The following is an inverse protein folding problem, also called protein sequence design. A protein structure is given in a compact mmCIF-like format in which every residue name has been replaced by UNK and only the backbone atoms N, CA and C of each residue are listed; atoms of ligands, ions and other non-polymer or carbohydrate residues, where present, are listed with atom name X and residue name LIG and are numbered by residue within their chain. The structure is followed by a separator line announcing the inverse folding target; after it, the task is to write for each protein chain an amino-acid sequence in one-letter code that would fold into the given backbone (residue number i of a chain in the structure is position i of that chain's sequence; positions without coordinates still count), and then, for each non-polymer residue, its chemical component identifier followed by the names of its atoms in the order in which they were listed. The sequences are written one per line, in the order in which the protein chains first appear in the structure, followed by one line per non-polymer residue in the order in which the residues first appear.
data_IF_585115856806
#
_entry.id   IF_585115856806
#
_cell.length_a   1.000
_cell.length_b   1.000
_cell.length_c   1.000
_cell.angle_alpha   90.00
_cell.angle_beta   90.00
_cell.angle_gamma   90.00
#
_symmetry.space_group_name_H-M   'P 1'
#
loop_
_entity.id
_entity.type
_entity.pdbx_description
1 polymer ?
#
# COMPACT_ATOMS: atom_id res chain seq x y z
N UNK A 1 -2.15 -7.66 -1.94
CA UNK A 1 -2.65 -7.33 -0.98
C UNK A 1 -1.49 -7.20 -0.03
N UNK A 2 -0.87 -7.93 0.28
CA UNK A 2 0.44 -8.19 1.75
C UNK A 2 1.55 -7.49 0.29
N UNK A 3 2.03 -8.35 -1.00
CA UNK A 3 3.01 -7.78 -1.14
C UNK A 3 3.11 -6.00 -1.94
N UNK A 4 2.00 -5.75 -2.05
CA UNK A 4 1.53 -4.30 -1.98
C UNK A 4 1.88 -3.43 -0.50
N UNK A 5 0.71 -3.90 0.29
CA UNK A 5 1.81 -3.39 1.64
C UNK A 5 2.84 -3.60 1.79
N UNK A 6 3.62 -4.80 1.57
CA UNK A 6 5.09 -4.90 1.78
C UNK A 6 5.87 -3.47 1.30
N UNK A 7 5.60 -3.64 0.00
CA UNK A 7 6.37 -2.61 -0.58
C UNK A 7 6.17 -1.20 -0.19
N UNK A 8 4.63 -0.82 0.36
CA UNK A 8 4.53 0.57 0.95
C UNK A 8 4.76 0.71 2.10
N UNK A 9 5.07 0.00 3.10
CA UNK A 9 6.15 -0.38 4.13
C UNK A 9 7.58 0.04 3.65
N UNK A 10 8.29 0.01 2.83
CA UNK A 10 9.40 0.51 2.50
C UNK A 10 9.75 2.04 2.65
N UNK A 11 8.66 2.59 2.65
CA UNK A 11 8.43 4.00 3.08
C UNK A 11 8.57 4.26 4.13
N UNK A 12 9.09 4.90 4.80
CA UNK A 12 9.03 5.38 6.54
C UNK A 12 7.41 6.40 6.73
N UNK A 13 7.86 7.43 5.44
CA UNK A 13 6.26 8.39 5.67
C UNK A 13 5.26 7.59 5.24
N UNK A 14 4.67 6.64 4.94
CA UNK A 14 3.46 5.80 4.90
C UNK A 14 3.59 4.97 6.26
N UNK A 15 4.43 4.81 6.72
CA UNK A 15 4.33 3.74 8.12
C UNK A 15 3.98 4.76 9.39
N UNK A 16 4.40 5.73 9.16
CA UNK A 16 3.72 7.12 9.85
C UNK A 16 2.57 7.53 10.15
N UNK A 17 2.20 7.54 8.58
CA UNK A 17 0.62 7.97 8.35
C UNK A 17 -0.17 6.78 8.46
N UNK A 18 0.01 6.10 8.27
CA UNK A 18 -1.05 4.52 8.41
C UNK A 18 -1.36 4.40 9.78
N UNK A 19 0.27 4.24 10.71
CA UNK A 19 -0.20 3.92 12.20
C UNK A 19 -0.77 5.53 13.09
N UNK A 20 -0.45 6.55 11.98
CA UNK A 20 -1.40 7.50 13.28
C UNK A 20 -2.47 7.38 13.47
N UNK A 21 -2.82 7.29 15.16
CA UNK A 21 -4.35 7.05 15.62
C UNK A 21 -5.22 8.07 15.01
N UNK A 22 -5.06 9.59 14.90
CA UNK A 22 -5.81 11.12 14.87
C UNK A 22 -5.34 11.95 14.35
N UNK A 23 -5.79 12.70 13.12
CA UNK A 23 -4.96 13.72 12.22
C UNK A 23 -6.45 14.89 11.98
N UNK A 24 -6.11 15.98 12.61
CA UNK A 24 -7.09 16.97 12.52
C UNK A 24 -6.85 18.23 11.55
N UNK A 25 -6.98 17.78 10.39
CA UNK A 25 -7.18 18.84 8.90
C UNK A 25 -7.32 20.04 9.28
N UNK A 26 -6.08 20.87 9.06
CA UNK A 26 -6.75 22.35 9.13
C UNK A 26 -7.93 22.97 8.04
N UNK A 27 -8.19 24.46 8.79
CA UNK A 27 -9.39 25.17 7.60
C UNK A 27 -8.65 24.68 6.35
N UNK A 28 -9.41 24.67 5.45
CA UNK A 28 -9.61 24.43 3.73
C UNK A 28 -10.70 25.94 3.21
N UNK A 29 -10.27 26.61 1.88
CA UNK A 29 -11.42 27.34 1.41
C UNK A 29 -12.04 26.46 0.96
N UNK A 30 -12.17 25.18 1.04
CA UNK A 30 -13.89 24.22 1.10
C UNK A 30 -14.72 24.44 2.26
N UNK A 31 -13.29 24.28 3.62
CA UNK A 31 -14.20 23.82 5.12
C UNK A 31 -13.61 25.08 5.76
N UNK A 32 -13.99 25.76 6.61
CA UNK A 32 -13.78 27.11 7.40
C UNK A 32 -13.27 26.29 8.89
N UNK A 33 -14.14 25.08 9.11
CA UNK A 33 -13.92 24.52 10.66
C UNK A 33 -12.64 23.28 10.32
N UNK A 34 -11.55 23.04 11.30
CA UNK A 34 -10.90 22.18 11.41
C UNK A 34 -11.69 20.64 11.40
N UNK A 35 -11.12 19.64 10.50
CA UNK A 35 -11.86 18.01 10.20
C UNK A 35 -11.20 17.24 10.61
N UNK A 36 -11.52 16.66 11.87
CA UNK A 36 -10.83 15.40 13.05
C UNK A 36 -11.21 14.45 12.67
N UNK A 37 -9.99 13.81 11.76
CA UNK A 37 -9.63 12.79 11.13
C UNK A 37 -9.54 11.65 12.29
N UNK A 38 -10.37 10.54 12.33
CA UNK A 38 -9.87 9.13 13.04
C UNK A 38 -9.47 7.62 12.90
N UNK A 39 -8.16 7.07 12.96
CA UNK A 39 -7.94 5.50 12.49
C UNK A 39 -9.68 5.60 12.79
N UNK A 40 -10.03 4.03 11.33
CA UNK A 40 -10.50 3.15 11.80
C UNK A 40 -10.35 2.26 11.98
N UNK A 41 -8.71 1.75 11.99
CA UNK A 41 -8.37 0.50 12.36
C UNK A 41 -8.55 0.24 13.66
N UNK A 42 -9.38 -0.08 13.96
CA UNK A 42 -10.16 -0.65 15.65
C UNK A 42 -8.42 -1.51 16.40
N UNK A 43 -7.41 -2.08 15.89
CA UNK A 43 -6.30 -2.13 16.48
C UNK A 43 -5.14 -0.87 16.75
N UNK A 44 -5.21 -0.27 16.32
CA UNK A 44 -4.31 1.23 16.19
C UNK A 44 -5.60 2.31 17.07
N UNK A 45 -6.43 2.19 16.42
CA UNK A 45 -7.77 3.23 17.12
C UNK A 45 -8.58 3.35 18.11
N UNK A 46 -9.02 3.81 19.40
CA UNK A 46 -10.03 3.39 20.15
C UNK A 46 -11.15 4.06 19.70
N UNK A 47 -11.24 4.43 18.59
CA UNK A 47 -12.71 5.53 17.94
C UNK A 47 -13.95 4.76 18.17
N UNK A 48 -13.81 3.51 17.55
CA UNK A 48 -14.65 3.15 17.53
C UNK A 48 -15.12 1.83 18.35
N UNK A 49 -13.85 1.08 18.98
CA UNK A 49 -13.81 0.24 20.02
C UNK A 49 -12.19 0.17 20.78
N UNK A 50 -12.03 0.11 21.81
CA UNK A 50 -11.30 -0.20 22.59
C UNK A 50 -10.81 -2.14 22.63
N UNK A 51 -11.84 -2.61 21.80
CA UNK A 51 -11.41 -4.16 22.09
C UNK A 51 -10.87 -4.87 21.83
N UNK A 52 -10.48 -4.93 20.31
CA UNK A 52 -9.39 -4.98 19.43
C UNK A 52 -8.13 -4.10 19.41
N UNK A 53 -8.15 -3.03 20.81
CA UNK A 53 -6.30 -2.31 20.58
C UNK A 53 -5.32 -3.37 20.93
N UNK A 54 -4.26 -3.00 19.89
CA UNK A 54 -3.02 -3.91 19.74
C UNK A 54 -1.86 -3.29 19.98
N UNK A 55 -0.96 -2.77 20.75
CA UNK A 55 0.24 -2.02 20.92
C UNK A 55 0.59 -2.43 19.95
N UNK A 56 1.22 -4.02 19.49
CA UNK A 56 2.05 -4.14 18.14
C UNK A 56 1.79 -3.36 17.15
N UNK A 57 0.55 -3.45 16.86
CA UNK A 57 0.05 -2.85 15.31
C UNK A 57 0.51 -1.50 14.90
N UNK A 58 0.95 -1.83 13.86
CA UNK A 58 1.52 -0.50 13.91
C UNK A 58 1.62 0.51 12.07
N UNK A 59 0.32 -0.80 11.79
CA UNK A 59 -0.49 -0.27 10.25
C UNK A 59 -1.48 -1.30 9.95
N UNK A 60 -2.36 -0.20 8.80
CA UNK A 60 -3.05 -1.18 8.25
C UNK A 60 -4.39 -0.67 7.68
N UNK A 61 -5.02 -1.20 6.85
CA UNK A 61 -6.12 -0.52 5.99
C UNK A 61 -6.91 -1.66 6.39
N UNK A 62 -8.77 -0.85 6.47
CA UNK A 62 -9.95 -1.56 7.31
C UNK A 62 -10.48 -1.22 5.08
N UNK A 63 -11.59 -2.32 4.83
CA UNK A 63 -12.05 -2.07 3.25
C UNK A 63 -13.50 -2.76 3.38
N UNK A 64 -14.52 -2.20 3.35
CA UNK A 64 -16.17 -2.81 2.84
C UNK A 64 -16.98 -2.51 1.39
N UNK A 65 -16.96 -3.26 1.01
CA UNK A 65 -18.37 -3.01 0.38
C UNK A 65 -19.24 -4.17 0.22
N UNK A 66 -20.85 -4.15 -0.77
CA UNK A 66 -21.87 -5.24 -0.13
C UNK A 66 -20.89 -6.81 -1.44
N UNK A 67 -20.02 -6.41 -2.44
CA UNK A 67 -19.37 -7.68 -2.61
C UNK A 67 -18.31 -8.48 -2.42
N UNK A 68 -17.44 -7.48 -1.31
CA UNK A 68 -16.15 -8.14 -0.89
C UNK A 68 -15.99 -8.21 0.67
N UNK A 69 -17.44 -7.58 1.20
CA UNK A 69 -17.30 -7.89 2.52
C UNK A 69 -16.37 -7.02 3.50
N UNK A 70 -16.03 -7.83 4.71
CA UNK A 70 -14.95 -7.03 5.09
C UNK A 70 -13.69 -7.44 5.05
N UNK A 71 -12.77 -6.22 4.60
CA UNK A 71 -11.23 -6.43 4.25
C UNK A 71 -10.53 -5.77 5.47
N UNK A 72 -9.50 -6.45 5.79
CA UNK A 72 -8.59 -5.97 6.97
C UNK A 72 -7.10 -6.36 5.98
N UNK A 73 -6.37 -4.99 5.81
CA UNK A 73 -4.78 -5.76 6.56
C UNK A 73 -4.53 -4.65 7.75
N UNK A 74 -3.34 -5.34 8.22
CA UNK A 74 -2.89 -5.44 9.64
C UNK A 74 -1.28 -5.51 9.42
N UNK A 75 -0.37 -4.54 9.96
CA UNK A 75 1.00 -4.92 9.89
C UNK A 75 0.91 -4.67 11.78
N UNK A 76 2.19 -5.96 12.19
CA UNK A 76 2.34 -5.62 13.33
C UNK A 76 3.33 -6.25 13.68
N UNK A 77 4.71 -5.48 14.82
CA UNK A 77 5.65 -6.31 15.06
C UNK A 77 5.69 -7.36 16.15
N UNK A 78 5.57 -8.97 15.72
CA UNK A 78 5.70 -9.70 16.43
C UNK A 78 6.55 -11.56 16.66
N UNK A 79 7.03 -11.44 17.42
CA UNK A 79 8.38 -12.59 17.23
C UNK A 79 9.93 -11.85 16.44
N UNK A 80 9.82 -10.56 17.13
CA UNK A 80 11.25 -9.84 15.91
C UNK A 80 11.13 -9.63 14.40
N UNK A 81 9.75 -10.13 14.19
CA UNK A 81 9.24 -9.42 12.66
C UNK A 81 8.16 -8.97 12.59
N UNK A 82 8.64 -7.67 11.17
CA UNK A 82 7.01 -7.27 10.96
C UNK A 82 6.00 -8.16 10.01
N UNK A 83 5.17 -8.46 10.59
CA UNK A 83 4.29 -9.47 10.10
C UNK A 83 2.89 -8.66 9.31
N UNK A 84 2.42 -8.99 7.87
CA UNK A 84 1.63 -8.60 7.15
C UNK A 84 0.27 -9.54 7.24
N UNK A 85 -0.80 -9.07 8.42
CA UNK A 85 -1.88 -10.27 8.39
C UNK A 85 -2.83 -9.54 6.98
N UNK A 86 -3.63 -10.45 6.17
CA UNK A 86 -4.66 -9.72 5.23
C UNK A 86 -5.89 -10.72 5.20
N UNK A 87 -7.24 -10.59 5.84
CA UNK A 87 -8.36 -10.70 5.57
C UNK A 87 -9.41 -10.38 4.28
N UNK A 88 -9.44 -11.19 3.76
CA UNK A 88 -10.36 -10.90 2.45
C UNK A 88 -11.74 -11.51 2.87
N UNK A 89 -13.23 -10.86 2.33
CA UNK A 89 -14.15 -11.26 2.49
C UNK A 89 -14.47 -11.67 3.92
N UNK A 90 -14.08 -10.93 4.56
CA UNK A 90 -14.70 -11.35 5.92
C UNK A 90 -15.84 -11.33 6.51
N UNK A 91 -16.30 -12.12 6.79
CA UNK A 91 -18.32 -11.76 7.12
C UNK A 91 -18.00 -10.82 8.51
N UNK A 92 -19.10 -10.08 8.58
CA UNK A 92 -19.70 -9.24 10.11
C UNK A 92 -18.56 -9.78 11.21
N UNK A 93 -18.29 -9.25 11.72
CA UNK A 93 -17.26 -9.18 12.95
C UNK A 93 -16.36 -10.26 13.62
N UNK A 94 -15.70 -10.79 12.21
CA UNK A 94 -14.72 -11.70 12.03
C UNK A 94 -13.79 -11.33 12.00
N UNK A 95 -13.59 -10.20 11.36
CA UNK A 95 -12.12 -9.73 10.94
C UNK A 95 -10.68 -9.68 11.60
N UNK A 96 -11.53 -8.77 12.96
CA UNK A 96 -10.25 -8.76 13.77
C UNK A 96 -10.02 -9.56 15.03
N UNK A 97 -11.02 -10.80 15.27
CA UNK A 97 -10.64 -11.46 16.01
C UNK A 97 -9.83 -12.50 15.00
N UNK A 98 -10.48 -12.92 13.87
CA UNK A 98 -9.39 -13.58 12.77
C UNK A 98 -7.50 -13.12 12.65
N UNK A 99 -8.00 -11.84 12.64
CA UNK A 99 -6.51 -11.18 12.88
C UNK A 99 -5.64 -11.41 13.88
N UNK A 100 -6.14 -11.28 15.34
CA UNK A 100 -5.43 -11.36 16.34
C UNK A 100 -5.07 -12.59 16.44
N UNK A 101 -5.65 -14.07 16.23
CA UNK A 101 -5.43 -15.47 16.24
C UNK A 101 -4.75 -15.45 15.00
N UNK A 102 -4.18 -15.08 14.20
CA UNK A 102 -3.72 -15.41 13.17
C UNK A 102 -2.34 -14.91 13.54
N UNK A 103 -1.96 -13.10 13.72
CA UNK A 103 -0.97 -12.77 14.73
C UNK A 103 -0.37 -13.64 15.78
N UNK A 104 -1.45 -14.19 16.40
CA UNK A 104 -0.55 -14.55 17.67
C UNK A 104 -0.72 -16.04 17.41
N UNK A 105 -1.24 -16.89 16.21
CA UNK A 105 -0.46 -18.40 15.65
C UNK A 105 1.03 -17.76 15.33
N UNK A 106 1.00 -16.33 14.60
CA UNK A 106 2.73 -16.45 14.25
C UNK A 106 4.04 -16.49 14.79
N UNK A 107 3.14 -15.66 16.09
CA UNK A 107 4.10 -15.81 17.37
C UNK A 107 4.63 -16.70 18.07
N UNK A 108 3.72 -17.88 17.74
CA UNK A 108 3.49 -18.70 18.91
C UNK A 108 4.38 -20.11 18.42
N UNK A 109 4.53 -20.00 16.93
CA UNK A 109 5.17 -21.38 15.91
C UNK A 109 6.41 -20.66 14.52
N UNK A 110 6.61 -19.06 14.96
CA UNK A 110 7.93 -19.20 13.92
C UNK A 110 8.69 -18.16 14.73
N UNK A 111 9.68 -17.97 14.17
CA UNK A 111 10.81 -17.32 15.06
C UNK A 111 12.07 -16.80 13.64
N UNK A 112 12.33 -15.29 13.48
CA UNK A 112 13.27 -14.77 12.26
C UNK A 112 14.70 -15.99 12.63
N UNK A 113 15.39 -16.55 11.65
CA UNK A 113 16.41 -16.96 11.61
C UNK A 113 17.50 -16.31 10.51
N UNK A 114 18.55 -16.08 11.03
CA UNK A 114 19.59 -15.07 9.80
C UNK A 114 19.38 -16.40 8.84
N UNK A 115 19.93 -15.36 7.68
CA UNK A 115 20.68 -16.22 6.44
C UNK A 115 21.88 -15.23 6.07
N UNK A 116 22.48 -16.15 5.35
CA UNK A 116 24.37 -16.00 5.02
C UNK A 116 24.29 -14.67 4.69
N UNK A 117 24.74 -13.49 5.50
CA UNK A 117 24.75 -12.25 4.92
C UNK A 117 26.04 -11.55 3.95
N UNK A 118 26.56 -12.60 3.70
CA UNK A 118 27.92 -12.46 2.37
C UNK A 118 28.22 -13.97 1.75
N UNK A 119 27.97 -13.56 0.49
CA UNK A 119 28.57 -14.91 -0.90
C UNK A 119 29.42 -15.64 -0.16
N UNK A 120 30.42 -15.29 0.69
CA UNK A 120 31.62 -16.18 1.37
C UNK A 120 30.88 -17.05 2.24
N UNK A 121 29.69 -16.68 2.61
CA UNK A 121 29.33 -17.76 4.28
C UNK A 121 28.18 -18.25 3.57
N UNK A 122 27.85 -19.09 2.47
CA UNK A 122 26.91 -19.09 1.57
C UNK A 122 27.60 -20.76 1.22
N UNK A 123 26.54 -21.63 1.53
CA UNK A 123 26.94 -23.38 1.61
C UNK A 123 27.68 -23.60 -0.19
N UNK A 124 28.35 -24.34 0.39
CA UNK A 124 29.52 -24.58 -1.46
C UNK A 124 28.82 -25.04 -2.55
N UNK A 125 27.43 -26.00 -2.22
CA UNK A 125 26.79 -26.24 -2.92
C UNK A 125 25.63 -25.21 -3.94
N UNK A 126 25.49 -23.85 -3.25
CA UNK A 126 24.85 -22.42 -3.68
C UNK A 126 25.80 -21.69 -4.54
N UNK A 127 27.28 -21.64 -4.31
CA UNK A 127 28.10 -21.60 -4.37
C UNK A 127 28.57 -21.77 -6.25
N UNK A 128 28.36 -23.10 -6.09
CA UNK A 128 28.91 -23.85 -7.30
C UNK A 128 27.62 -23.85 -8.40
N UNK A 129 26.20 -23.85 -7.89
CA UNK A 129 25.24 -23.87 -8.34
C UNK A 129 25.15 -21.83 -9.02
N UNK A 130 25.31 -21.33 -8.55
CA UNK A 130 25.59 -19.68 -9.52
C UNK A 130 26.54 -20.22 -10.07
N UNK A 131 28.30 -20.07 -9.69
CA UNK A 131 29.01 -20.31 -10.63
C UNK A 131 29.00 -21.44 -12.51
N UNK A 132 27.82 -22.27 -11.95
CA UNK A 132 27.63 -22.98 -13.14
C UNK A 132 26.58 -21.87 -14.01
N UNK A 133 25.68 -21.48 -13.34
CA UNK A 133 24.47 -21.13 -13.91
C UNK A 133 24.85 -19.50 -14.79
N UNK A 134 26.16 -18.23 -13.84
CA UNK A 134 26.23 -17.47 -14.48
C UNK A 134 27.33 -17.63 -15.33
N UNK A 135 27.64 -18.00 -15.82
CA UNK A 135 29.23 -18.07 -16.96
C UNK A 135 30.27 -17.61 -16.85
N UNK A 136 31.08 -17.99 -18.15
CA UNK A 136 32.89 -17.58 -17.74
C UNK A 136 32.51 -15.78 -17.59
N UNK A 137 31.29 -15.28 -17.72
CA UNK A 137 31.57 -13.28 -17.48
C UNK A 137 31.55 -12.94 -16.30
N UNK A 138 30.91 -13.68 -15.50
CA UNK A 138 30.64 -13.05 -14.25
C UNK A 138 32.30 -12.81 -13.24
N UNK A 139 31.99 -11.89 -12.62
CA UNK A 139 33.54 -11.56 -11.79
C UNK A 139 32.95 -12.35 -10.22
N UNK A 140 33.24 -13.63 -10.05
CA UNK A 140 32.64 -14.58 -8.64
C UNK A 140 33.41 -14.15 -7.48
N UNK A 141 34.55 -13.40 -7.67
CA UNK A 141 35.45 -12.60 -6.71
C UNK A 141 34.49 -11.52 -5.97
N UNK A 142 33.76 -10.59 -6.62
CA UNK A 142 33.07 -9.49 -6.40
C UNK A 142 31.33 -9.87 -6.37
N UNK A 143 30.46 -11.43 -6.45
CA UNK A 143 29.53 -11.11 -6.00
C UNK A 143 28.96 -10.86 -4.73
N UNK A 144 27.77 -9.73 -4.26
CA UNK A 144 27.68 -9.29 -3.54
C UNK A 144 25.98 -9.41 -3.02
N UNK A 145 25.55 -9.44 -1.94
CA UNK A 145 23.86 -9.42 -1.61
C UNK A 145 23.73 -8.18 -2.46
N UNK A 146 22.56 -7.95 -2.65
CA UNK A 146 21.76 -6.87 -3.45
C UNK A 146 20.83 -5.82 -1.90
N UNK A 147 20.71 -4.71 -2.46
CA UNK A 147 21.32 -3.61 -1.10
C UNK A 147 19.34 -3.82 -0.84
N UNK A 148 19.62 -3.89 0.46
CA UNK A 148 17.82 -4.44 1.01
C UNK A 148 17.79 -5.94 0.45
N UNK A 149 18.28 -6.82 0.64
CA UNK A 149 18.29 -7.99 0.14
C UNK A 149 17.80 -8.89 1.74
N UNK A 150 16.64 -9.93 1.97
CA UNK A 150 16.95 -10.49 3.02
C UNK A 150 17.54 -11.20 3.78
N UNK A 151 17.49 -10.38 5.03
CA UNK A 151 19.34 -11.27 5.52
C UNK A 151 18.22 -12.22 6.91
N UNK A 152 17.24 -12.33 7.12
CA UNK A 152 16.02 -13.20 7.75
C UNK A 152 15.11 -13.96 6.53
N UNK A 153 14.61 -15.49 7.39
CA UNK A 153 13.88 -16.49 6.84
C UNK A 153 12.84 -16.24 7.97
N UNK A 154 11.28 -16.33 7.95
CA UNK A 154 10.56 -16.61 8.52
C UNK A 154 10.30 -18.32 8.74
N UNK A 155 11.08 -19.14 9.85
CA UNK A 155 10.63 -20.65 9.92
C UNK A 155 10.11 -21.20 11.06
N UNK A 156 9.40 -22.12 11.34
CA UNK A 156 9.08 -22.97 12.22
C UNK A 156 9.85 -22.92 13.88
N UNK A 157 9.51 -22.39 14.65
CA UNK A 157 10.29 -22.94 15.98
C UNK A 157 10.65 -24.46 15.97
N UNK A 158 12.32 -24.14 16.30
CA UNK A 158 12.98 -25.80 16.74
C UNK A 158 13.48 -25.94 15.64
N UNK A 159 13.58 -25.17 14.29
CA UNK A 159 14.34 -25.82 13.20
C UNK A 159 15.24 -24.28 12.67
N UNK A 160 16.40 -24.89 12.09
CA UNK A 160 17.18 -24.13 12.06
C UNK A 160 17.74 -23.73 10.07
N UNK A 161 18.34 -22.98 10.04
CA UNK A 161 19.52 -22.89 8.82
C UNK A 161 19.42 -24.30 8.09
N UNK A 162 20.51 -25.15 8.81
CA UNK A 162 20.53 -27.09 8.10
C UNK A 162 18.96 -27.64 7.68
N UNK A 163 17.73 -27.48 8.07
CA UNK A 163 16.98 -27.97 7.76
C UNK A 163 16.57 -27.33 6.50
N UNK A 164 17.06 -26.36 5.98
CA UNK A 164 16.64 -25.81 4.77
C UNK A 164 16.88 -25.89 3.48
N UNK A 165 16.34 -26.12 2.42
CA UNK A 165 17.17 -26.15 1.29
C UNK A 165 17.05 -25.32 0.10
N UNK A 166 18.09 -24.80 -0.23
CA UNK A 166 18.30 -23.42 -1.08
C UNK A 166 18.01 -24.19 -2.40
N UNK A 167 17.31 -23.18 -3.11
CA UNK A 167 17.52 -23.53 -4.73
C UNK A 167 17.88 -21.66 -5.15
N UNK A 168 18.46 -22.04 -6.41
CA UNK A 168 19.48 -20.88 -7.28
C UNK A 168 18.60 -20.84 -8.04
N UNK A 169 18.34 -19.40 -8.63
CA UNK A 169 17.95 -19.25 -10.05
C UNK A 169 18.49 -18.18 -10.59
N UNK A 170 19.61 -17.91 -11.72
CA UNK A 170 20.14 -17.04 -12.34
C UNK A 170 19.57 -16.29 -13.61
N UNK A 171 19.39 -14.79 -13.52
CA UNK A 171 18.50 -13.72 -14.46
C UNK A 171 19.46 -13.19 -15.23
N UNK A 172 19.26 -13.54 -16.23
CA UNK A 172 20.67 -12.85 -17.41
C UNK A 172 19.86 -11.85 -18.53
N UNK A 173 19.95 -11.06 -18.05
CA UNK A 173 19.38 -10.16 -19.06
C UNK A 173 19.87 -9.45 -20.27
N UNK A 174 19.99 -9.51 -21.86
CA UNK A 174 21.11 -8.83 -22.53
C UNK A 174 20.86 -7.36 -22.49
N UNK A 175 20.61 -6.79 -21.39
CA UNK A 175 20.98 -5.16 -21.26
C UNK A 175 20.83 -4.79 -19.73
N UNK A 176 21.23 -5.82 -19.30
CA UNK A 176 21.44 -5.99 -17.24
C UNK A 176 22.53 -6.66 -17.04
N UNK A 177 22.58 -6.23 -16.07
CA UNK A 177 23.84 -6.49 -15.22
C UNK A 177 23.27 -8.11 -14.69
N UNK A 178 23.92 -9.36 -14.47
CA UNK A 178 23.13 -10.37 -14.10
C UNK A 178 23.14 -10.53 -12.82
N UNK A 179 21.58 -11.21 -11.89
CA UNK A 179 21.43 -11.24 -10.93
C UNK A 179 21.01 -12.60 -10.32
N UNK A 180 21.45 -13.10 -9.28
CA UNK A 180 20.95 -14.29 -8.75
C UNK A 180 19.63 -14.39 -7.72
N UNK A 181 18.57 -15.07 -7.41
CA UNK A 181 18.03 -15.23 -6.55
C UNK A 181 18.17 -16.86 -5.84
N UNK A 182 18.32 -16.36 -4.32
CA UNK A 182 18.41 -17.92 -4.01
C UNK A 182 16.95 -17.89 -2.69
N UNK A 183 16.33 -18.88 -3.52
CA UNK A 183 14.85 -19.43 -2.67
C UNK A 183 15.19 -20.36 -1.08
N UNK A 184 15.22 -20.23 -0.34
CA UNK A 184 14.86 -21.06 1.03
C UNK A 184 13.81 -21.51 0.97
N UNK A 185 13.62 -22.98 1.16
CA UNK A 185 12.19 -23.81 1.03
C UNK A 185 12.08 -24.32 2.66
N UNK A 186 11.51 -24.66 2.88
CA UNK A 186 11.33 -26.11 4.30
C UNK A 186 10.42 -26.92 3.94
N UNK A 187 10.37 -28.04 4.35
CA UNK A 187 9.70 -29.54 4.55
C UNK A 187 10.17 -30.63 3.88
N UNK A 188 9.78 -31.58 3.90
CA UNK A 188 10.22 -32.82 3.19
C UNK A 188 10.16 -32.75 1.59
N UNK A 189 9.34 -32.14 1.01
CA UNK A 189 8.64 -31.49 -0.10
C UNK A 189 9.35 -30.83 -0.52
N UNK A 190 9.94 -29.67 -0.11
CA UNK A 190 10.81 -28.44 -0.13
C UNK A 190 9.84 -27.26 -1.13
N UNK A 191 8.22 -27.52 -0.36
CA UNK A 191 7.36 -26.85 -1.16
C UNK A 191 6.89 -25.00 -0.22
N UNK A 192 7.46 -25.21 0.85
CA UNK A 192 7.28 -24.21 1.74
C UNK A 192 8.64 -23.07 1.54
N UNK A 193 8.20 -22.20 0.55
CA UNK A 193 9.63 -21.17 0.72
C UNK A 193 9.42 -19.85 1.80
N UNK A 194 10.80 -20.13 2.61
CA UNK A 194 10.78 -19.27 3.95
C UNK A 194 11.27 -17.90 3.62
N UNK A 195 12.02 -17.64 2.83
CA UNK A 195 13.37 -16.61 2.34
C UNK A 195 13.67 -16.73 0.98
N UNK A 196 14.18 -15.09 0.90
CA UNK A 196 14.26 -15.06 -0.69
C UNK A 196 15.62 -14.34 -0.19
N UNK A 197 16.60 -14.56 -0.95
CA UNK A 197 17.99 -13.13 -1.24
C UNK A 197 18.01 -12.99 -2.73
N UNK A 198 18.48 -11.81 -3.01
CA UNK A 198 18.84 -11.66 -3.67
C UNK A 198 20.47 -11.08 -4.25
N UNK A 199 21.30 -11.34 -4.95
CA UNK A 199 22.52 -11.38 -5.21
C UNK A 199 22.94 -10.51 -6.69
N UNK A 200 24.10 -9.40 -6.43
CA UNK A 200 24.38 -9.03 -8.12
C UNK A 200 25.33 -9.92 -8.28
N UNK A 201 25.49 -10.63 -9.66
CA UNK A 201 26.71 -10.62 -10.28
C UNK A 201 27.14 -9.62 -11.43
N UNK A 202 28.14 -8.81 -10.82
CA UNK A 202 29.33 -8.25 -11.49
C UNK A 202 30.02 -8.69 -12.88
N UNK A 203 29.75 -8.20 -14.17
CA UNK A 203 30.89 -8.77 -15.14
C UNK A 203 32.40 -8.47 -15.17
N UNK A 204 33.06 -9.13 -14.99
CA UNK A 204 34.28 -9.37 -15.51
C UNK A 204 34.92 -8.09 -16.88
N UNK A 205 35.31 -6.81 -15.87
CA UNK A 205 35.67 -5.89 -17.43
C UNK A 205 36.96 -6.42 -17.69
N UNK A 206 36.64 -6.54 -19.39
CA UNK A 206 38.04 -7.09 -19.37
C UNK A 206 38.40 -5.63 -20.30
N UNK A 207 39.53 -5.05 -19.31
CA UNK A 207 40.40 -4.24 -19.81
C UNK A 207 41.20 -4.12 -21.71
N UNK A 208 40.35 -3.13 -22.04
CA UNK A 208 41.36 -3.63 -23.39
C UNK A 208 42.51 -2.96 -23.46
N UNK A 209 43.57 -4.05 -23.33
CA UNK A 209 44.70 -3.75 -23.90
C UNK A 209 45.52 -2.38 -24.26
N UNK A 210 45.52 -1.32 -24.46
CA UNK A 210 46.53 -0.29 -25.17
C UNK A 210 47.46 -0.32 -24.58
N UNK A 211 48.64 -0.88 -25.43
CA UNK A 211 50.10 -0.29 -25.50
C UNK A 211 50.74 0.10 -26.48
N UNK A 212 51.39 1.41 -26.47
CA UNK A 212 52.07 2.14 -27.43
C UNK A 212 51.77 3.04 -28.56
N UNK A 213 52.14 4.33 -28.46
CA UNK A 213 52.72 5.38 -28.14
C UNK A 213 52.86 6.67 -28.70
N UNK A 214 53.10 8.02 -27.99
CA UNK A 214 53.87 9.08 -28.27
C UNK A 214 52.85 10.11 -29.38
N UNK A 215 52.17 10.80 -28.35
CA UNK A 215 52.81 12.62 -28.50
C UNK A 215 51.93 13.34 -27.62
N UNK A 216 52.62 13.83 -27.12
CA UNK A 216 52.73 15.53 -27.01
C UNK A 216 51.22 16.54 -26.45
N UNK A 217 50.89 17.37 -25.10
CA UNK A 217 50.40 18.31 -24.82
C UNK A 217 49.49 18.83 -25.25
N UNK A 218 48.52 18.70 -24.70
CA UNK A 218 47.83 20.14 -23.76
C UNK A 218 46.47 20.26 -23.13
N UNK A 219 45.75 20.16 -21.65
CA UNK A 219 44.61 20.20 -21.32
C UNK A 219 43.24 20.58 -22.28
N UNK A 220 41.85 20.32 -22.32
CA UNK A 220 40.98 21.21 -21.43
C UNK A 220 40.01 20.14 -21.79
N UNK A 221 39.02 20.75 -21.07
CA UNK A 221 37.96 20.59 -20.48
C UNK A 221 36.98 19.30 -21.73
N UNK A 222 36.17 18.13 -20.53
CA UNK A 222 34.44 18.42 -21.07
C UNK A 222 34.11 17.13 -21.02
N UNK A 223 32.77 16.95 -20.47
CA UNK A 223 31.84 15.76 -19.96
C UNK A 223 31.36 15.13 -21.33
N UNK A 224 31.82 13.82 -21.19
CA UNK A 224 31.55 12.53 -21.98
C UNK A 224 29.80 12.78 -22.51
N UNK A 225 29.23 13.07 -24.12
CA UNK A 225 28.70 13.36 -24.54
C UNK A 225 27.10 12.47 -24.28
N UNK A 226 25.76 12.85 -23.94
CA UNK A 226 25.07 12.31 -24.32
C UNK A 226 24.23 11.95 -25.73
N UNK A 227 24.03 10.87 -25.97
CA UNK A 227 23.52 10.34 -27.05
C UNK A 227 22.36 10.54 -27.27
N UNK A 228 22.29 12.01 -28.80
CA UNK A 228 21.11 12.85 -28.38
C UNK A 228 20.11 12.22 -29.75
N UNK A 229 18.77 12.14 -29.12
CA UNK A 229 17.58 11.61 -29.39
C UNK A 229 17.73 12.29 -31.18
N UNK A 230 17.24 11.25 -32.23
CA UNK A 230 16.94 12.13 -33.40
C UNK A 230 16.01 13.04 -33.42
N UNK A 231 16.39 14.15 -33.54
CA UNK A 231 15.09 15.12 -33.55
C UNK A 231 14.05 14.59 -34.35
N UNK A 232 13.65 13.93 -35.08
CA UNK A 232 12.71 13.43 -35.56
C UNK A 232 11.73 12.59 -34.76
N UNK A 233 12.07 11.90 -33.77
CA UNK A 233 11.88 11.24 -32.69
C UNK A 233 11.35 12.11 -31.30
N UNK A 234 11.73 12.80 -31.87
CA UNK A 234 11.22 14.22 -30.40
C UNK A 234 10.16 14.90 -31.00
N UNK A 235 10.17 15.03 -32.30
CA UNK A 235 8.68 15.20 -32.79
C UNK A 235 6.83 14.85 -32.92
N UNK A 236 7.42 13.10 -32.84
CA UNK A 236 6.49 12.39 -32.79
C UNK A 236 6.23 12.22 -31.09
N UNK A 237 7.34 11.72 -30.34
CA UNK A 237 7.03 12.01 -29.16
C UNK A 237 6.22 13.18 -28.77
N UNK A 238 6.48 14.45 -29.05
CA UNK A 238 5.88 15.59 -28.81
C UNK A 238 4.05 15.45 -29.32
N UNK A 239 4.05 15.00 -30.35
CA UNK A 239 2.66 15.17 -31.10
C UNK A 239 2.01 14.63 -30.46
N UNK A 240 2.27 13.12 -29.96
CA UNK A 240 1.46 12.07 -29.12
C UNK A 240 1.34 12.42 -27.51
N UNK A 241 2.23 13.30 -26.80
CA UNK A 241 1.80 14.00 -25.89
C UNK A 241 0.46 14.75 -26.25
N UNK A 242 0.79 16.20 -26.97
CA UNK A 242 -0.22 16.66 -27.16
C UNK A 242 -1.46 16.01 -27.21
N UNK A 243 -1.95 15.38 -27.96
CA UNK A 243 -3.05 14.22 -28.47
C UNK A 243 -3.46 13.77 -26.92
N UNK A 244 -2.46 13.29 -25.92
CA UNK A 244 -3.02 12.59 -24.92
C UNK A 244 -3.37 13.41 -23.71
N UNK A 245 -2.44 15.14 -24.04
CA UNK A 245 -3.25 16.02 -23.43
C UNK A 245 -5.01 16.12 -23.47
N UNK A 246 -5.03 16.57 -25.21
CA UNK A 246 -6.01 16.74 -25.40
C UNK A 246 -7.65 16.23 -25.07
N UNK A 247 -7.11 14.77 -25.49
CA UNK A 247 -8.15 13.21 -24.69
C UNK A 247 -8.16 13.40 -23.40
N UNK A 248 -7.63 13.97 -22.55
CA UNK A 248 -7.79 13.96 -21.11
C UNK A 248 -8.57 15.00 -20.66
N UNK A 249 -8.46 16.39 -21.77
CA UNK A 249 -9.42 17.57 -21.58
C UNK A 249 -10.65 16.69 -21.91
N UNK A 250 -10.69 16.34 -23.01
CA UNK A 250 -12.90 15.95 -23.19
C UNK A 250 -13.00 15.01 -22.46
N UNK A 251 -12.13 13.89 -21.94
CA UNK A 251 -12.93 13.18 -20.70
C UNK A 251 -13.10 13.54 -19.54
N UNK A 252 -12.53 14.67 -18.90
CA UNK A 252 -12.79 15.46 -17.79
C UNK A 252 -13.35 16.40 -18.26
N UNK A 253 -14.08 17.17 -19.61
CA UNK A 253 -15.22 17.64 -19.81
C UNK A 253 -16.41 16.82 -19.67
N UNK A 254 -16.07 15.62 -20.30
CA UNK A 254 -17.58 14.82 -20.18
C UNK A 254 -17.95 14.43 -18.91
N UNK A 255 -16.83 14.33 -18.05
CA UNK A 255 -16.84 13.99 -16.55
C UNK A 255 -17.65 14.82 -15.71
N UNK A 256 -17.32 16.27 -15.85
CA UNK A 256 -17.91 17.73 -14.93
C UNK A 256 -19.45 17.72 -16.17
N UNK A 257 -19.12 18.00 -17.15
CA UNK A 257 -21.03 17.56 -17.57
C UNK A 257 -22.10 16.31 -16.88
N UNK A 258 -21.79 15.35 -17.01
CA UNK A 258 -22.33 14.61 -16.37
C UNK A 258 -22.43 14.99 -15.11
N UNK A 259 -21.24 15.03 -14.32
CA UNK A 259 -21.33 15.40 -12.79
C UNK A 259 -22.04 16.54 -12.29
N UNK A 260 -22.46 17.70 -13.26
CA UNK A 260 -23.82 18.87 -13.42
C UNK A 260 -24.78 18.28 -13.41
N UNK A 261 -24.94 17.61 -14.44
CA UNK A 261 -26.44 16.98 -14.80
C UNK A 261 -26.92 16.28 -13.55
N UNK A 262 -26.14 15.37 -12.99
CA UNK A 262 -26.38 14.53 -11.84
C UNK A 262 -26.93 15.92 -10.41
N UNK A 263 -26.06 16.61 -10.21
CA UNK A 263 -26.23 17.88 -9.36
C UNK A 263 -27.74 18.46 -9.67
N UNK A 264 -28.17 18.42 -10.71
CA UNK A 264 -29.67 19.16 -11.20
C UNK A 264 -30.81 18.68 -10.43
N UNK A 265 -30.10 16.98 -10.76
CA UNK A 265 -31.69 16.39 -10.54
C UNK A 265 -31.59 15.67 -8.91
N UNK A 266 -30.43 15.65 -8.30
CA UNK A 266 -30.62 15.62 -7.10
C UNK A 266 -31.24 17.06 -6.51
N UNK A 267 -30.84 18.41 -6.74
CA UNK A 267 -31.42 19.52 -6.23
C UNK A 267 -33.20 19.44 -6.42
N UNK A 268 -33.45 18.92 -7.70
CA UNK A 268 -34.89 19.08 -7.66
C UNK A 268 -35.70 18.23 -6.58
N UNK A 269 -35.10 17.13 -6.91
CA UNK A 269 -35.73 15.98 -5.61
C UNK A 269 -35.34 16.37 -4.16
N UNK A 270 -34.73 16.92 -3.55
CA UNK A 270 -34.64 17.97 -2.55
C UNK A 270 -35.28 18.79 -1.81
N UNK A 271 -35.57 19.49 -3.40
CA UNK A 271 -36.72 20.59 -3.42
C UNK A 271 -37.80 20.48 -2.82
N UNK A 272 -38.59 19.01 -4.05
CA UNK A 272 -40.00 18.02 -3.82
C UNK A 272 -39.98 18.11 -2.30
N UNK A 273 -39.07 17.47 -1.89
CA UNK A 273 -39.28 16.66 -0.63
C UNK A 273 -39.12 17.94 0.61
N UNK A 274 -38.62 18.78 0.49
CA UNK A 274 -38.87 20.10 1.66
C UNK A 274 -40.19 20.36 1.34
N UNK A 275 -40.86 20.54 0.38
CA UNK A 275 -42.24 20.84 0.27
C UNK A 275 -43.52 19.83 0.35
N UNK A 276 -43.24 18.44 0.67
CA UNK A 276 -43.44 17.97 1.37
C UNK A 276 -44.09 18.23 3.33
N UNK A 277 -42.52 18.19 3.12
CA UNK A 277 -42.45 18.59 4.89
C UNK A 277 -42.84 19.94 5.23
N UNK A 278 -42.82 20.80 4.49
CA UNK A 278 -43.31 21.97 4.72
C UNK A 278 -45.27 22.05 4.56
N UNK A 279 -46.06 21.00 3.84
CA UNK A 279 -46.98 21.32 4.10
C UNK A 279 -47.43 20.07 4.78
N UNK A 280 -46.78 19.10 5.74
CA UNK A 280 -47.33 18.52 6.80
C UNK A 280 -46.80 19.08 8.02
N UNK A 281 -46.16 19.71 8.24
CA UNK A 281 -45.60 21.11 9.63
C UNK A 281 -46.92 21.92 9.43
N UNK A 282 -47.46 22.23 7.91
CA UNK A 282 -48.36 23.50 7.90
C UNK A 282 -49.70 22.87 8.54
N UNK A 283 -50.27 21.90 8.15
CA UNK A 283 -51.57 20.45 8.72
C UNK A 283 -50.99 20.55 10.12
N UNK A 284 -50.28 19.90 10.51
CA UNK A 284 -50.09 20.64 12.17
C UNK A 284 -50.27 21.38 13.15
N UNK A 285 -49.32 22.40 12.12
CA UNK A 285 -50.15 23.90 12.79
C UNK A 285 -52.18 24.42 12.78
N UNK A 286 -51.80 23.99 11.55
CA UNK A 286 -53.21 24.25 11.54
C UNK A 286 -54.52 23.44 12.38
N UNK A 287 -54.11 22.33 12.56
CA UNK A 287 -54.60 21.18 13.50
C UNK A 287 -54.74 21.47 15.05
N UNK A 288 -53.26 22.00 15.00
CA UNK A 288 -53.23 22.49 16.54
C UNK A 288 -53.75 24.02 17.26
N UNK A 289 -54.05 24.94 16.00
CA UNK A 289 -54.63 26.20 16.11
C UNK A 289 -56.56 26.17 15.99
N UNK A 290 -57.01 24.77 15.95
CA UNK A 290 -58.15 24.28 15.74
C UNK A 290 -58.59 23.75 17.36
N UNK A 291 -57.68 23.38 18.14
CA UNK A 291 -57.67 22.99 19.15
C UNK A 291 -57.43 23.65 20.35
N UNK A 292 -57.38 24.76 20.35
CA UNK A 292 -56.89 25.77 21.07
C UNK A 292 -58.19 26.74 20.77
N UNK A 293 -58.84 26.83 19.80
CA UNK A 293 -60.32 27.77 19.48
C UNK A 293 -61.52 27.07 20.86
N UNK A 294 -61.83 25.80 21.01
CA UNK A 294 -62.24 25.37 21.67
C UNK A 294 -62.12 25.16 22.84
N UNK A 295 -61.22 25.71 24.09
CA UNK A 295 -61.61 26.06 25.24
C UNK A 295 -61.91 27.28 25.89
N UNK A 296 -62.75 28.77 25.21
CA UNK A 296 -62.85 29.36 25.59
C UNK A 296 -64.81 29.05 25.61
N UNK A 297 -65.23 28.40 26.88
CA UNK A 297 -66.81 28.85 27.01
C UNK A 297 -66.90 29.58 28.62
N UNK A 298 -66.60 30.91 28.75
CA UNK A 298 -67.07 31.86 30.00
C UNK A 298 -68.01 30.89 30.50
N UNK A 299 -68.35 30.68 31.47
CA UNK A 299 -69.58 30.69 32.38
C UNK A 299 -69.90 31.85 33.02
N UNK A 300 -70.52 32.67 32.57
CA UNK A 300 -71.02 34.35 33.23
C UNK A 300 -71.85 33.68 35.14
N UNK A 301 -71.37 34.54 35.77
CA UNK A 301 -72.09 33.89 37.02
C UNK A 301 -72.90 34.85 37.59
N UNK A 302 -73.84 35.54 36.81
CA UNK A 302 -74.96 36.56 37.32
C UNK A 302 -76.23 36.48 36.31
N UNK A 303 -77.38 35.87 36.35
CA UNK A 303 -79.12 36.10 36.15
C UNK A 303 -79.59 35.50 37.36
N UNK A 304 -79.42 35.75 38.20
CA UNK A 304 -80.90 36.06 39.08
C UNK A 304 -80.91 36.93 39.86
N UNK A 305 -81.80 37.77 39.74
CA UNK A 305 -82.79 39.20 40.34
C UNK A 305 -83.56 39.70 39.48
#
# INVERSE_FOLDING_TARGET
MALITQAALKYDKFREIAGTVRYTIPPTNKNENELMMNNHHCMISTYKTSKYLDSTVFAGKTGFTTDALNTLVTCAHRSEMDVICVILRGPSGTAYPDTASLLDYVSNHFSPAELPAAYADLPDTVTSQISAQAGSSVDTANITLADGSNTYAAIPDGTTLADLTPQVSVQTGADSAPTAEIAWYYGANQDVCVGRQQLILPLIQTAAASDADSSLDVKLNQEEPRKSIPWGTLKIILIVLVVLVILGILVTGILLIHAKKEREKQRRRRARMRERNLRRIRREIDTMADLDDDTYTEEDPFSNL
#
